data_IF_537899371420
#
_entry.id   IF_537899371420
#
_cell.length_a   1.000
_cell.length_b   1.000
_cell.length_c   1.000
_cell.angle_alpha   90.00
_cell.angle_beta   90.00
_cell.angle_gamma   90.00
#
_symmetry.space_group_name_H-M   'P 1'
#
loop_
_entity.id
_entity.type
_entity.pdbx_description
1 polymer ?
#
# COMPACT_ATOMS: atom_id res chain seq x y z
N UNK A 1 -5.84 -9.57 2.70
CA UNK A 1 -7.01 -9.17 2.43
C UNK A 1 -7.58 -7.61 2.70
N UNK A 2 -7.88 -7.33 1.82
CA UNK A 2 -7.97 -5.67 1.61
C UNK A 2 -9.40 -5.33 2.32
N UNK A 3 -10.20 -5.87 2.40
CA UNK A 3 -11.83 -5.76 3.42
C UNK A 3 -11.37 -6.09 4.34
N UNK A 4 -10.90 -6.68 5.32
CA UNK A 4 -10.27 -6.77 6.71
C UNK A 4 -9.45 -5.91 6.57
N UNK A 5 -8.46 -5.07 6.63
CA UNK A 5 -7.35 -4.19 6.71
C UNK A 5 -8.25 -2.71 6.39
N UNK A 6 -8.87 -2.00 5.57
CA UNK A 6 -9.50 -1.35 5.06
C UNK A 6 -10.78 -0.97 6.39
N UNK A 7 -11.44 -1.87 6.02
CA UNK A 7 -12.56 -2.06 7.15
C UNK A 7 -11.99 -1.72 8.35
N UNK A 8 -10.57 -2.44 9.11
CA UNK A 8 -10.16 -2.27 10.78
C UNK A 8 -9.82 -0.96 10.64
N UNK A 9 -9.23 -0.21 9.80
CA UNK A 9 -8.43 0.83 9.42
C UNK A 9 -9.92 1.86 9.61
N UNK A 10 -10.93 1.83 9.42
CA UNK A 10 -12.23 2.93 9.32
C UNK A 10 -12.61 3.03 10.92
N UNK A 11 -12.19 2.17 12.16
CA UNK A 11 -12.53 2.26 13.11
C UNK A 11 -11.76 2.97 13.68
N UNK A 12 -10.31 3.65 13.21
CA UNK A 12 -9.21 4.19 13.82
C UNK A 12 -9.27 5.87 13.32
N UNK A 13 -9.47 5.94 12.03
CA UNK A 13 -9.32 7.24 11.20
C UNK A 13 -9.52 6.95 9.73
N UNK A 14 -9.87 5.92 9.04
CA UNK A 14 -9.88 5.20 7.88
C UNK A 14 -9.14 4.84 7.17
N UNK A 15 -9.28 4.03 6.43
CA UNK A 15 -8.35 3.79 5.15
C UNK A 15 -6.92 4.51 4.67
N UNK A 16 -6.32 4.13 4.40
CA UNK A 16 -5.30 4.83 3.08
C UNK A 16 -5.31 5.20 1.84
N UNK A 17 -4.69 5.86 1.27
CA UNK A 17 -5.32 6.06 -0.20
C UNK A 17 -4.20 5.47 -0.86
N UNK A 18 -4.67 4.59 -1.88
CA UNK A 18 -4.24 3.86 -2.82
C UNK A 18 -4.62 3.75 -4.18
N UNK A 19 -4.54 5.35 -4.43
CA UNK A 19 -4.58 5.42 -5.83
C UNK A 19 -5.44 4.84 -6.98
N UNK A 20 -6.61 4.52 -6.36
CA UNK A 20 -7.92 4.53 -7.28
C UNK A 20 -9.17 4.10 -6.63
N UNK A 21 -9.85 4.85 -7.04
CA UNK A 21 -11.75 4.51 -6.75
C UNK A 21 -11.96 5.40 -5.34
N UNK A 22 -11.19 6.63 -5.20
CA UNK A 22 -10.96 7.32 -3.89
C UNK A 22 -11.91 8.87 -4.45
N UNK A 23 -12.48 9.15 -3.67
CA UNK A 23 -13.33 10.44 -3.73
C UNK A 23 -12.54 11.41 -2.83
N UNK A 24 -11.59 13.07 -3.45
CA UNK A 24 -11.27 13.69 -2.55
C UNK A 24 -12.31 14.79 -2.44
N UNK A 25 -12.15 15.51 -1.36
CA UNK A 25 -12.59 16.84 -0.88
C UNK A 25 -11.39 17.91 -1.55
N UNK A 26 -11.82 18.87 -2.43
CA UNK A 26 -11.04 19.78 -3.46
C UNK A 26 -10.14 20.36 -2.46
N UNK A 27 -10.39 20.73 -1.06
CA UNK A 27 -9.93 21.63 -0.38
C UNK A 27 -8.94 20.72 0.17
N UNK A 28 -8.64 19.22 0.95
CA UNK A 28 -7.93 18.49 1.56
C UNK A 28 -6.66 18.10 0.50
N UNK A 29 -7.00 18.41 -0.73
CA UNK A 29 -5.58 18.71 -2.04
C UNK A 29 -4.80 20.08 -1.47
N UNK A 30 -6.02 20.76 -1.71
CA UNK A 30 -5.25 22.07 -1.43
C UNK A 30 -4.87 22.80 -0.35
N UNK A 31 -4.66 21.77 0.43
CA UNK A 31 -3.47 21.49 1.71
C UNK A 31 -3.87 22.16 2.70
N UNK A 32 -5.51 22.31 3.11
CA UNK A 32 -6.85 22.44 3.98
C UNK A 32 -6.02 21.59 5.40
N UNK A 33 -5.68 22.54 6.71
CA UNK A 33 -5.93 21.46 8.10
C UNK A 33 -7.17 21.56 8.42
N UNK A 34 -7.40 20.29 9.07
CA UNK A 34 -9.02 19.71 9.35
C UNK A 34 -9.07 21.01 10.80
N UNK A 35 -9.92 21.36 11.09
CA UNK A 35 -10.29 22.30 11.97
C UNK A 35 -12.31 22.24 12.87
N UNK A 36 -11.75 22.06 14.19
CA UNK A 36 -13.60 21.92 14.54
C UNK A 36 -14.43 22.77 14.18
N UNK A 37 -14.45 23.79 13.64
CA UNK A 37 -15.48 24.51 13.06
C UNK A 37 -15.84 24.66 11.72
N UNK A 38 -14.67 23.53 10.79
CA UNK A 38 -14.65 23.05 9.46
C UNK A 38 -16.51 23.00 8.79
N UNK A 39 -17.18 23.53 8.43
CA UNK A 39 -18.22 23.53 7.58
C UNK A 39 -17.74 23.37 5.85
N UNK A 40 -18.46 22.31 5.56
CA UNK A 40 -18.46 22.15 4.20
C UNK A 40 -19.28 23.23 3.31
N UNK A 41 -18.33 24.35 2.27
CA UNK A 41 -19.01 25.20 1.24
C UNK A 41 -19.52 24.44 0.73
N UNK A 42 -20.69 23.78 0.34
CA UNK A 42 -20.69 23.20 -1.00
C UNK A 42 -21.60 24.48 -2.00
N UNK A 43 -21.33 25.47 -2.01
CA UNK A 43 -21.57 26.56 -2.38
C UNK A 43 -20.38 27.73 -3.48
N UNK A 44 -19.74 27.13 -2.60
CA UNK A 44 -18.31 27.87 -3.19
C UNK A 44 -17.88 27.83 -4.15
N UNK A 45 -17.98 26.89 -5.32
CA UNK A 45 -17.46 26.59 -6.62
C UNK A 45 -18.90 27.20 -7.26
N UNK A 46 -19.73 27.63 -6.96
CA UNK A 46 -21.15 27.85 -7.76
C UNK A 46 -21.76 29.68 -7.71
N UNK A 47 -20.93 30.32 -6.40
CA UNK A 47 -21.18 31.57 -6.48
C UNK A 47 -20.31 32.36 -6.91
N UNK A 48 -19.27 32.50 -7.35
CA UNK A 48 -18.32 33.35 -8.15
C UNK A 48 -18.02 32.90 -9.79
N UNK A 49 -19.44 32.97 -10.13
CA UNK A 49 -19.36 32.84 -12.17
C UNK A 49 -19.91 33.83 -12.59
N UNK A 50 -18.91 34.78 -12.21
CA UNK A 50 -19.34 35.95 -13.12
C UNK A 50 -19.03 35.72 -14.40
N UNK A 51 -19.85 36.11 -15.41
CA UNK A 51 -19.84 36.02 -17.06
C UNK A 51 -18.06 36.08 -17.49
N UNK A 52 -17.21 35.54 -16.99
CA UNK A 52 -15.92 35.43 -17.89
C UNK A 52 -16.15 34.58 -19.15
N UNK A 53 -15.47 35.54 -20.14
CA UNK A 53 -15.58 35.02 -20.98
C UNK A 53 -14.65 33.32 -21.71
N UNK A 54 -15.19 32.36 -22.27
CA UNK A 54 -14.62 31.51 -22.40
C UNK A 54 -13.13 31.69 -22.83
N UNK A 55 -12.30 32.50 -23.57
CA UNK A 55 -11.61 33.02 -23.75
C UNK A 55 -10.43 33.42 -22.68
N UNK A 56 -11.11 34.28 -22.00
CA UNK A 56 -9.76 34.90 -20.59
C UNK A 56 -10.33 33.40 -19.57
N UNK A 57 -10.66 32.33 -19.85
CA UNK A 57 -11.28 31.02 -18.68
C UNK A 57 -10.03 30.09 -19.27
N UNK A 58 -10.23 30.10 -20.71
CA UNK A 58 -8.87 29.35 -21.15
C UNK A 58 -7.35 29.50 -21.25
N UNK A 59 -7.34 30.91 -21.41
CA UNK A 59 -6.15 31.79 -21.34
C UNK A 59 -5.58 31.40 -19.72
N UNK A 60 -6.23 31.58 -18.61
CA UNK A 60 -5.91 30.83 -17.35
C UNK A 60 -5.63 29.98 -17.19
N UNK A 61 -6.33 29.00 -17.71
CA UNK A 61 -6.27 27.34 -17.68
C UNK A 61 -4.85 27.21 -18.23
N UNK A 62 -4.76 27.93 -19.46
CA UNK A 62 -3.39 27.47 -20.22
C UNK A 62 -1.73 28.04 -19.10
N UNK A 63 -2.19 29.00 -18.73
CA UNK A 63 -1.07 29.53 -17.69
C UNK A 63 -1.04 28.88 -16.16
N UNK A 64 -2.26 27.94 -15.76
CA UNK A 64 -2.25 27.09 -14.62
C UNK A 64 -1.56 25.83 -14.76
N UNK A 65 -1.87 25.32 -16.35
CA UNK A 65 -0.90 24.05 -16.91
C UNK A 65 0.49 23.94 -17.41
N UNK A 66 1.16 25.63 -17.07
CA UNK A 66 2.31 25.63 -17.43
C UNK A 66 3.53 25.06 -16.97
N UNK A 67 5.22 24.32 -17.25
CA UNK A 67 5.42 23.78 -16.83
C UNK A 67 5.97 24.74 -15.67
N UNK A 68 6.36 25.93 -15.82
CA UNK A 68 6.71 26.87 -15.02
C UNK A 68 5.86 27.12 -13.77
N UNK A 69 4.30 26.82 -13.62
CA UNK A 69 3.65 27.16 -12.75
C UNK A 69 3.95 26.51 -11.08
N UNK A 70 4.58 25.47 -11.20
CA UNK A 70 4.49 24.67 -9.92
C UNK A 70 6.25 25.03 -9.67
N UNK A 71 6.77 26.29 -9.72
CA UNK A 71 7.97 25.90 -10.10
C UNK A 71 8.30 26.88 -8.45
N UNK A 72 8.81 26.79 -7.60
CA UNK A 72 9.31 27.56 -6.12
C UNK A 72 7.51 27.26 -5.35
N UNK A 73 7.10 26.37 -5.19
CA UNK A 73 5.56 26.50 -5.32
C UNK A 73 6.07 25.08 -3.90
N UNK A 74 4.55 25.58 -2.82
CA UNK A 74 4.52 23.99 -2.45
C UNK A 74 3.77 23.05 -3.14
N UNK A 75 3.66 23.07 -4.37
CA UNK A 75 2.99 21.99 -5.36
C UNK A 75 3.85 20.73 -5.27
N UNK A 76 3.09 19.45 -4.67
CA UNK A 76 4.06 18.33 -4.82
C UNK A 76 4.71 18.05 -3.48
N UNK A 77 4.92 18.99 -2.47
CA UNK A 77 5.65 19.11 -1.40
C UNK A 77 5.00 19.22 -0.26
N UNK A 78 3.94 20.15 -0.07
CA UNK A 78 3.22 20.03 1.21
C UNK A 78 1.58 20.44 0.76
N UNK A 79 1.14 20.26 -0.55
CA UNK A 79 -0.41 20.77 -1.50
C UNK A 79 -0.32 19.59 -2.51
N UNK A 80 -1.26 19.07 -2.74
CA UNK A 80 -1.59 18.28 -4.34
C UNK A 80 -0.44 17.15 -3.75
N UNK A 81 -0.79 15.81 -4.84
CA UNK A 81 -0.01 14.76 -4.45
C UNK A 81 1.16 15.09 -4.20
N UNK A 82 1.89 14.12 -3.26
CA UNK A 82 3.24 13.96 -3.08
C UNK A 82 3.98 13.65 -3.81
N UNK A 83 5.59 14.15 -4.88
CA UNK A 83 6.57 14.34 -5.65
C UNK A 83 7.28 13.10 -4.60
N UNK A 84 8.04 12.73 -5.72
CA UNK A 84 8.91 12.20 -5.33
C UNK A 84 9.32 10.60 -4.57
N UNK A 85 8.09 10.14 -4.58
CA UNK A 85 7.86 8.86 -3.61
C UNK A 85 7.77 8.08 -5.10
N UNK A 86 7.55 6.49 -4.98
CA UNK A 86 7.08 5.50 -5.99
C UNK A 86 5.79 5.22 -5.48
N UNK A 87 4.89 5.72 -4.05
CA UNK A 87 3.76 4.98 -3.63
C UNK A 87 3.70 6.21 -2.75
N UNK A 88 3.15 7.83 -4.14
CA UNK A 88 2.93 8.56 -3.83
C UNK A 88 1.27 8.75 -3.13
N UNK A 89 0.48 8.26 -3.67
CA UNK A 89 -0.57 7.97 -3.56
C UNK A 89 -0.96 7.23 -1.23
N UNK A 90 0.09 6.80 -1.13
CA UNK A 90 0.36 6.15 0.14
C UNK A 90 0.64 7.15 1.18
N UNK A 91 1.57 8.15 0.84
CA UNK A 91 2.14 9.29 1.48
C UNK A 91 1.54 10.17 1.33
N UNK A 92 0.84 10.61 0.72
CA UNK A 92 0.10 11.84 0.10
C UNK A 92 -1.73 11.62 1.08
N UNK A 93 -2.27 10.25 1.17
CA UNK A 93 -3.08 10.03 2.10
C UNK A 93 -3.01 9.95 3.79
N UNK A 94 -1.28 9.64 3.84
CA UNK A 94 -0.96 9.69 5.12
C UNK A 94 -0.61 11.20 5.53
N UNK A 95 -0.29 11.98 5.03
CA UNK A 95 -0.16 13.66 5.06
C UNK A 95 -1.74 13.83 5.19
N UNK A 96 -2.92 13.71 4.48
CA UNK A 96 -4.13 14.12 4.59
C UNK A 96 -4.54 14.03 6.11
N UNK A 97 -4.51 12.17 6.94
CA UNK A 97 -4.41 11.95 8.22
C UNK A 97 -3.98 12.72 9.12
N UNK A 98 -2.63 12.82 8.62
CA UNK A 98 -1.83 13.85 9.61
C UNK A 98 -2.40 15.68 9.93
N UNK A 99 -2.99 16.18 9.29
CA UNK A 99 -3.25 17.40 8.83
C UNK A 99 -5.01 17.06 9.73
N UNK A 100 -5.75 15.98 10.10
CA UNK A 100 -6.75 15.90 11.16
C UNK A 100 -8.18 15.05 10.30
N UNK A 101 -7.46 15.06 9.24
CA UNK A 101 -8.84 14.50 7.81
C UNK A 101 -8.84 13.19 8.72
N UNK A 102 -10.16 12.72 8.33
CA UNK A 102 -10.70 11.39 8.35
C UNK A 102 -11.01 10.67 6.72
N UNK A 103 -10.62 9.38 6.85
CA UNK A 103 -10.90 8.57 4.94
C UNK A 103 -12.44 7.89 5.58
N UNK A 104 -13.34 7.25 5.06
CA UNK A 104 -14.14 6.09 4.94
C UNK A 104 -13.93 5.08 3.92
N UNK A 105 -13.91 3.96 4.42
CA UNK A 105 -13.99 2.70 3.46
C UNK A 105 -15.97 2.31 3.35
N UNK A 106 -15.93 2.68 2.30
CA UNK A 106 -17.29 1.92 1.58
C UNK A 106 -17.59 0.65 0.73
N UNK A 107 -17.77 0.03 0.75
CA UNK A 107 -17.92 -1.76 0.36
C UNK A 107 -19.36 -1.70 0.17
N UNK A 108 -20.10 -1.13 -0.92
CA UNK A 108 -21.06 -1.65 -1.39
C UNK A 108 -21.58 -3.13 -1.64
N UNK A 109 -22.60 -3.82 -1.73
CA UNK A 109 -22.93 -5.43 -2.38
C UNK A 109 -22.65 -4.89 -3.55
N UNK A 110 -22.46 -4.22 -4.97
CA UNK A 110 -21.69 -4.63 -5.85
C UNK A 110 -20.80 -3.71 -5.84
N UNK A 111 -20.01 -4.01 -6.95
CA UNK A 111 -18.88 -3.54 -7.05
C UNK A 111 -18.33 -2.11 -7.79
N UNK A 112 -18.66 -0.47 -6.88
CA UNK A 112 -19.01 0.06 -7.71
C UNK A 112 -17.24 0.59 -9.34
N UNK A 113 -16.53 -0.04 -8.85
CA UNK A 113 -15.32 0.36 -9.47
C UNK A 113 -14.61 -1.40 -9.67
N UNK A 114 -14.67 -1.81 -10.69
CA UNK A 114 -13.81 -2.71 -11.89
C UNK A 114 -12.30 -2.48 -12.21
N UNK A 115 -11.64 -2.82 -12.24
CA UNK A 115 -10.25 -2.55 -13.07
C UNK A 115 -9.74 -4.27 -13.49
N UNK A 116 -8.80 -4.24 -14.27
CA UNK A 116 -7.78 -5.30 -14.75
C UNK A 116 -6.98 -5.27 -14.17
N UNK A 117 -6.66 -6.55 -13.09
CA UNK A 117 -5.21 -7.32 -12.76
C UNK A 117 -4.45 -7.94 -13.34
N UNK A 118 -3.34 -7.60 -12.99
CA UNK A 118 -1.61 -8.72 -13.57
C UNK A 118 -2.52 -10.17 -13.79
N UNK A 119 -2.26 -10.74 -15.35
CA UNK A 119 -2.83 -11.95 -15.37
C UNK A 119 -1.57 -12.76 -15.37
N UNK A 120 -0.55 -12.36 -15.77
CA UNK A 120 0.81 -12.86 -15.62
C UNK A 120 1.12 -13.47 -13.99
N UNK A 121 2.18 -14.31 -13.82
CA UNK A 121 2.58 -14.01 -12.19
C UNK A 121 3.68 -13.12 -12.18
N UNK A 122 4.52 -13.09 -13.65
CA UNK A 122 5.65 -12.10 -14.02
C UNK A 122 5.37 -10.64 -13.58
N UNK A 123 3.92 -10.22 -14.49
CA UNK A 123 3.35 -9.31 -14.08
C UNK A 123 3.15 -8.77 -12.56
N UNK A 124 2.56 -10.29 -11.81
CA UNK A 124 2.27 -9.85 -10.80
C UNK A 124 3.54 -9.72 -9.58
N UNK A 125 4.02 -10.16 -9.44
CA UNK A 125 5.79 -9.97 -8.94
C UNK A 125 5.92 -8.86 -8.77
N UNK A 126 6.54 -8.32 -10.29
CA UNK A 126 6.91 -6.59 -10.68
C UNK A 126 6.49 -5.73 -10.08
N UNK A 127 4.98 -5.46 -9.69
CA UNK A 127 4.09 -5.05 -9.22
C UNK A 127 4.71 -4.80 -7.28
N UNK A 128 4.24 -6.37 -7.53
CA UNK A 128 4.19 -6.67 -5.56
C UNK A 128 5.78 -5.90 -5.54
N UNK A 129 6.70 -5.88 -6.18
CA UNK A 129 7.66 -5.30 -6.03
C UNK A 129 8.42 -4.35 -5.88
N UNK A 130 7.52 -3.11 -7.29
CA UNK A 130 7.34 -1.65 -6.83
C UNK A 130 6.27 -1.74 -5.47
N UNK A 131 5.55 -1.95 -5.47
CA UNK A 131 4.50 -2.14 -4.04
C UNK A 131 5.20 -1.52 -3.18
N UNK A 132 6.54 -2.95 -3.02
CA UNK A 132 7.26 -3.09 -1.45
C UNK A 132 8.35 -1.82 -1.17
N UNK A 133 8.65 -2.01 -2.63
CA UNK A 133 9.87 -0.76 -2.56
C UNK A 133 9.48 0.66 -2.35
N UNK A 134 8.16 1.31 -3.11
CA UNK A 134 7.61 2.31 -2.53
C UNK A 134 7.34 2.28 -1.30
N UNK A 135 6.92 1.10 -0.54
CA UNK A 135 6.21 1.61 0.94
C UNK A 135 7.40 1.22 2.04
N UNK A 136 8.65 0.80 1.54
CA UNK A 136 9.83 0.59 2.16
C UNK A 136 10.51 2.20 2.31
N UNK A 137 10.63 2.96 1.05
CA UNK A 137 11.52 3.84 0.90
C UNK A 137 10.10 5.16 1.67
N UNK A 138 9.06 5.04 1.59
CA UNK A 138 8.59 5.73 2.55
C UNK A 138 8.83 4.92 4.29
N UNK A 139 8.86 4.21 4.51
CA UNK A 139 9.28 4.15 5.82
C UNK A 139 10.46 4.33 6.40
N UNK A 140 11.20 4.73 5.68
CA UNK A 140 12.43 5.07 5.63
C UNK A 140 13.03 6.11 5.45
N UNK A 141 11.99 7.21 5.28
CA UNK A 141 12.17 8.71 4.52
C UNK A 141 11.28 9.52 6.36
N UNK A 142 11.87 10.77 5.97
CA UNK A 142 10.99 11.48 7.35
C UNK A 142 9.28 11.37 6.76
N UNK A 143 8.86 10.52 6.50
CA UNK A 143 7.20 10.42 6.11
C UNK A 143 7.02 8.95 6.51
N UNK A 144 8.02 8.39 7.50
CA UNK A 144 7.88 6.89 8.42
C UNK A 144 6.37 7.12 9.09
N UNK A 145 5.71 6.35 9.19
CA UNK A 145 4.13 7.02 9.84
C UNK A 145 4.74 6.93 11.27
N UNK A 146 5.55 6.44 11.91
CA UNK A 146 5.47 6.61 13.38
C UNK A 146 6.25 7.82 13.55
N UNK A 147 6.75 8.56 12.73
CA UNK A 147 7.46 9.61 13.00
C UNK A 147 6.77 10.77 12.72
N UNK A 148 6.47 10.82 11.21
CA UNK A 148 5.84 11.53 10.72
C UNK A 148 4.01 11.89 11.43
N UNK A 149 3.28 11.14 11.80
CA UNK A 149 2.44 10.77 11.82
C UNK A 149 2.28 10.89 13.83
N UNK A 150 3.45 11.09 14.44
CA UNK A 150 3.72 11.41 15.85
C UNK A 150 3.13 12.38 16.44
N UNK A 151 1.96 12.21 17.55
CA UNK A 151 1.14 13.18 18.14
C UNK A 151 0.31 13.65 16.85
N UNK A 152 -0.51 13.04 15.59
CA UNK A 152 -0.93 14.06 14.82
C UNK A 152 -1.81 12.67 14.46
N UNK A 153 -1.60 11.70 14.84
CA UNK A 153 -2.83 10.22 14.36
C UNK A 153 -2.45 9.34 15.46
N UNK A 154 -3.73 8.63 15.69
CA UNK A 154 -3.83 7.36 16.48
C UNK A 154 -2.28 6.59 16.31
N UNK A 155 -1.82 5.63 18.02
CA UNK A 155 -0.82 5.03 17.31
C UNK A 155 -0.79 3.52 16.48
N UNK A 156 -2.21 3.22 16.54
CA UNK A 156 -3.00 1.90 15.86
C UNK A 156 -3.28 2.30 14.43
N UNK A 157 -3.24 3.95 13.98
CA UNK A 157 -3.44 4.07 12.92
C UNK A 157 -1.93 3.93 11.96
N UNK A 158 -0.80 4.64 12.98
CA UNK A 158 0.02 4.63 12.55
C UNK A 158 1.00 3.03 12.08
N UNK A 159 0.43 1.88 13.02
CA UNK A 159 0.48 0.65 12.49
C UNK A 159 0.03 0.40 11.73
N UNK A 160 -1.05 0.60 11.03
CA UNK A 160 -1.73 0.72 9.67
C UNK A 160 -1.23 0.88 8.34
N UNK A 161 -0.49 1.93 8.84
CA UNK A 161 0.14 2.43 7.56
C UNK A 161 1.85 1.87 7.41
N UNK A 162 2.06 1.27 8.88
CA UNK A 162 3.68 0.73 8.21
C UNK A 162 3.62 -0.65 8.20
N UNK A 163 2.23 -1.35 7.98
CA UNK A 163 2.61 -2.81 7.98
C UNK A 163 3.15 -2.81 6.12
N UNK A 164 2.40 -2.75 5.35
CA UNK A 164 3.24 -1.99 3.65
C UNK A 164 4.88 -1.94 4.37
N UNK A 165 5.32 -1.00 4.72
CA UNK A 165 6.44 -0.62 5.05
C UNK A 165 7.48 -1.83 5.07
N UNK A 166 6.79 -2.55 6.09
CA UNK A 166 7.77 -3.83 6.12
C UNK A 166 7.57 -4.98 5.88
N UNK A 167 6.29 -4.76 4.56
CA UNK A 167 6.76 -6.61 3.10
C UNK A 167 8.24 -6.54 3.00
N UNK A 168 8.99 -5.48 2.86
CA UNK A 168 10.20 -5.50 1.91
C UNK A 168 11.70 -6.64 3.30
N UNK A 169 11.69 -5.67 4.68
CA UNK A 169 12.03 -6.48 5.33
C UNK A 169 11.91 -7.44 5.74
N UNK A 170 10.57 -7.92 5.68
CA UNK A 170 10.63 -9.53 5.93
C UNK A 170 10.46 -10.49 5.01
N UNK A 171 11.27 -9.86 4.43
CA UNK A 171 11.93 -11.02 3.39
C UNK A 171 13.13 -12.03 3.89
N UNK A 172 14.08 -11.01 4.45
CA UNK A 172 15.08 -11.81 5.37
C UNK A 172 14.82 -12.65 6.62
N UNK A 173 13.68 -12.72 7.59
CA UNK A 173 13.47 -13.68 8.74
C UNK A 173 12.97 -15.04 7.62
N UNK A 174 12.04 -14.54 6.08
CA UNK A 174 11.12 -15.44 5.62
C UNK A 174 12.30 -16.22 4.84
N UNK A 175 13.58 -15.89 4.66
CA UNK A 175 14.71 -16.70 3.69
C UNK A 175 15.39 -17.78 5.13
N UNK A 176 15.35 -17.06 6.18
CA UNK A 176 16.13 -17.42 7.23
C UNK A 176 15.08 -18.90 7.71
N UNK A 177 13.85 -18.78 7.65
CA UNK A 177 13.16 -19.68 7.81
C UNK A 177 13.10 -21.31 6.74
N UNK A 178 13.62 -20.29 5.53
CA UNK A 178 13.56 -21.44 4.62
C UNK A 178 14.88 -22.51 4.18
N UNK A 179 16.13 -21.74 4.35
CA UNK A 179 17.17 -22.23 4.31
C UNK A 179 17.44 -22.85 5.30
N UNK A 180 17.49 -22.22 7.30
CA UNK A 180 18.45 -22.99 7.93
C UNK A 180 17.67 -24.39 8.27
N UNK A 181 16.31 -24.32 8.50
CA UNK A 181 15.63 -25.69 8.48
C UNK A 181 15.98 -26.79 7.39
N UNK A 182 15.89 -26.47 6.29
CA UNK A 182 16.54 -27.41 5.21
C UNK A 182 17.91 -28.10 5.26
N UNK A 183 19.04 -26.98 5.57
CA UNK A 183 20.21 -27.07 6.15
C UNK A 183 20.46 -28.04 7.05
N UNK A 184 19.41 -27.80 8.27
CA UNK A 184 19.45 -28.50 9.33
C UNK A 184 19.48 -29.97 9.23
N UNK A 185 18.29 -30.39 8.30
CA UNK A 185 17.69 -31.53 7.86
C UNK A 185 19.26 -32.20 7.25
N UNK A 186 19.32 -31.37 6.67
CA UNK A 186 20.41 -32.17 5.76
C UNK A 186 21.74 -32.73 7.00
N UNK A 187 21.97 -31.94 7.86
CA UNK A 187 23.28 -32.49 8.64
C UNK A 187 22.74 -32.89 9.87
N UNK A 188 21.09 -33.48 9.68
CA UNK A 188 20.87 -33.93 10.75
C UNK A 188 21.01 -33.48 12.41
N UNK A 189 21.23 -31.93 12.40
CA UNK A 189 20.48 -31.74 13.43
C UNK A 189 19.19 -31.24 13.98
N UNK A 190 18.88 -31.21 14.68
CA UNK A 190 17.32 -31.22 15.51
C UNK A 190 17.20 -29.82 15.88
N UNK A 191 15.98 -29.06 15.36
CA UNK A 191 15.60 -27.62 15.39
C UNK A 191 14.58 -27.28 16.36
N UNK A 192 14.16 -28.39 16.17
CA UNK A 192 12.80 -28.56 17.26
C UNK A 192 12.68 -29.55 18.30
N UNK A 193 12.48 -29.27 19.73
CA UNK A 193 12.02 -30.40 20.67
C UNK A 193 11.90 -31.71 19.56
N UNK A 194 11.76 -32.83 20.32
CA UNK A 194 10.90 -33.94 19.76
C UNK A 194 9.72 -34.17 20.01
N UNK A 195 9.11 -34.59 19.48
CA UNK A 195 7.36 -34.84 19.40
C UNK A 195 6.76 -35.56 20.31
N UNK A 196 7.83 -36.16 21.32
CA UNK A 196 7.26 -36.56 22.74
C UNK A 196 7.57 -35.83 23.78
N UNK A 197 7.93 -34.61 23.65
CA UNK A 197 8.77 -33.57 24.77
C UNK A 197 7.33 -32.74 24.77
N UNK A 198 6.81 -32.39 26.06
CA UNK A 198 6.33 -31.31 26.45
C UNK A 198 6.13 -30.01 25.52
N UNK A 199 7.43 -29.55 25.40
CA UNK A 199 7.96 -28.41 24.50
C UNK A 199 7.43 -28.56 23.12
N UNK A 200 7.02 -29.67 22.68
CA UNK A 200 6.23 -29.34 21.22
C UNK A 200 5.02 -28.69 21.34
N UNK A 201 4.36 -28.60 22.18
CA UNK A 201 2.50 -28.28 22.64
C UNK A 201 2.86 -26.73 22.14
N UNK A 202 3.47 -25.96 22.41
CA UNK A 202 3.47 -24.55 22.04
C UNK A 202 3.67 -24.05 20.43
N UNK A 203 4.66 -24.83 19.79
CA UNK A 203 4.91 -25.22 18.12
C UNK A 203 3.27 -25.32 17.48
N UNK A 204 2.86 -26.39 18.47
CA UNK A 204 1.55 -27.42 16.90
C UNK A 204 0.92 -26.47 17.84
N UNK A 205 0.53 -25.91 18.94
CA UNK A 205 -0.53 -25.00 19.11
C UNK A 205 -0.37 -22.93 18.06
N UNK A 206 0.94 -22.77 17.88
CA UNK A 206 0.37 -21.61 17.25
C UNK A 206 0.48 -22.37 15.57
N UNK A 207 0.65 -23.38 15.16
CA UNK A 207 0.64 -23.77 13.78
C UNK A 207 -0.71 -24.12 13.52
N UNK A 208 -1.55 -24.67 14.70
CA UNK A 208 -2.59 -24.87 14.42
C UNK A 208 -3.52 -24.10 14.46
N UNK A 209 -3.35 -22.80 15.33
CA UNK A 209 -4.85 -21.31 15.80
C UNK A 209 -4.27 -20.65 14.66
N UNK A 210 -3.05 -20.33 14.38
CA UNK A 210 -3.06 -19.11 13.35
C UNK A 210 -3.51 -19.80 11.62
N UNK A 211 -3.27 -20.89 11.20
CA UNK A 211 -3.71 -21.71 9.83
C UNK A 211 -5.38 -21.80 9.95
N UNK A 212 -5.80 -22.07 11.20
CA UNK A 212 -7.25 -22.34 11.47
C UNK A 212 -7.92 -20.75 11.24
N UNK A 213 -7.23 -19.35 12.26
CA UNK A 213 -7.76 -18.36 11.66
C UNK A 213 -7.64 -17.64 10.85
N UNK A 214 -6.65 -17.83 10.24
CA UNK A 214 -6.54 -17.34 9.11
C UNK A 214 -7.52 -17.84 7.63
N UNK A 215 -7.40 -19.21 8.01
CA UNK A 215 -8.63 -19.85 7.04
C UNK A 215 -9.77 -19.25 7.26
N UNK A 216 -10.47 -19.33 8.45
CA UNK A 216 -11.33 -18.80 9.26
C UNK A 216 -11.76 -17.32 8.64
N UNK A 217 -11.10 -16.24 8.94
CA UNK A 217 -10.82 -15.29 8.17
C UNK A 217 -11.43 -14.91 6.88
N UNK A 218 -10.56 -15.34 5.97
CA UNK A 218 -10.64 -16.15 4.81
C UNK A 218 -11.91 -16.33 4.14
N UNK A 219 -12.79 -17.80 4.65
CA UNK A 219 -14.03 -17.84 4.59
C UNK A 219 -14.90 -17.11 4.70
N UNK A 220 -14.40 -16.24 6.28
CA UNK A 220 -15.80 -15.19 6.89
C UNK A 220 -15.58 -14.05 6.10
N UNK A 221 -14.58 -13.48 5.17
CA UNK A 221 -14.78 -12.54 4.05
C UNK A 221 -15.01 -13.01 2.76
N UNK A 222 -15.78 -14.48 2.20
CA UNK A 222 -16.15 -14.60 1.24
C UNK A 222 -15.25 -15.16 0.23
N UNK A 223 -14.17 -15.36 0.97
CA UNK A 223 -12.50 -16.01 0.24
C UNK A 223 -13.75 -17.61 -0.12
N UNK A 224 -12.25 -18.54 -1.10
CA UNK A 224 -12.63 -19.95 -1.21
C UNK A 224 -11.26 -20.86 -0.56
N UNK A 225 -12.04 -22.09 -0.31
CA UNK A 225 -10.63 -22.41 0.47
C UNK A 225 -9.35 -22.58 -0.58
N UNK A 226 -10.04 -22.53 -2.31
CA UNK A 226 -8.71 -22.75 -3.14
C UNK A 226 -8.25 -21.45 -3.24
N UNK A 227 -8.96 -20.61 -2.91
CA UNK A 227 -8.18 -18.70 -3.17
C UNK A 227 -7.16 -18.71 -1.80
N UNK A 228 -7.74 -19.36 -0.40
CA UNK A 228 -6.48 -18.53 0.63
C UNK A 228 -5.55 -19.84 0.42
N UNK A 229 -5.94 -21.16 -0.18
CA UNK A 229 -4.84 -21.89 -0.19
C UNK A 229 -3.34 -21.00 -1.25
N UNK A 230 -3.97 -20.46 -2.32
CA UNK A 230 -3.61 -20.06 -3.01
C UNK A 230 -2.59 -19.02 -2.76
N UNK A 231 -3.60 -17.92 -1.51
CA UNK A 231 -2.94 -17.19 -1.04
C UNK A 231 -1.52 -17.12 0.06
N UNK A 232 -1.36 -18.46 0.58
CA UNK A 232 -0.93 -18.52 1.29
C UNK A 232 0.70 -19.03 0.70
N UNK A 233 0.60 -19.89 -0.92
CA UNK A 233 1.67 -20.12 -1.96
C UNK A 233 1.94 -18.78 -1.95
N UNK A 234 1.29 -17.88 -2.90
CA UNK A 234 1.57 -16.23 -2.99
C UNK A 234 2.45 -15.40 -2.33
N UNK A 235 1.99 -15.95 -0.81
CA UNK A 235 2.56 -15.26 0.52
C UNK A 235 4.42 -15.48 0.19
N UNK A 236 4.70 -16.88 -0.08
CA UNK A 236 5.85 -17.32 0.09
C UNK A 236 6.44 -16.21 -0.75
N UNK A 237 6.17 -16.72 -2.08
CA UNK A 237 6.62 -16.67 -3.59
C UNK A 237 6.59 -15.38 -3.34
N UNK A 238 5.81 -14.08 -3.13
CA UNK A 238 6.12 -12.73 -3.06
C UNK A 238 7.54 -12.21 -2.29
N UNK A 239 7.38 -13.00 -1.25
CA UNK A 239 8.64 -12.75 0.48
C UNK A 239 9.96 -13.16 -0.27
N UNK A 240 10.35 -14.44 -0.96
CA UNK A 240 11.49 -14.89 -1.30
C UNK A 240 11.73 -14.14 -2.50
N UNK A 241 10.99 -13.81 -3.78
CA UNK A 241 11.12 -12.74 -4.98
C UNK A 241 11.09 -11.31 -4.52
N UNK A 242 9.53 -10.70 -4.58
CA UNK A 242 9.23 -9.19 -4.62
C UNK A 242 9.71 -8.74 -3.63
N UNK A 243 9.51 -9.14 -2.34
CA UNK A 243 9.80 -8.29 -1.59
C UNK A 243 11.58 -8.07 -1.26
N UNK A 244 12.30 -9.31 -1.48
CA UNK A 244 13.68 -9.63 -1.48
C UNK A 244 14.50 -8.51 -2.57
N UNK A 245 13.80 -8.53 -3.49
CA UNK A 245 14.50 -7.48 -4.53
C UNK A 245 13.99 -6.20 -3.87
N UNK A 246 12.93 -6.01 -3.45
CA UNK A 246 12.48 -4.28 -3.45
C UNK A 246 13.45 -3.89 -2.09
N UNK A 247 13.30 -4.68 -1.71
CA UNK A 247 14.53 -4.59 0.00
C UNK A 247 15.88 -4.41 -0.87
N UNK A 248 16.63 -5.23 -1.34
CA UNK A 248 17.95 -5.08 -2.15
C UNK A 248 18.23 -3.40 -2.44
N UNK A 249 16.82 -3.10 -3.47
CA UNK A 249 17.12 -2.27 -4.18
C UNK A 249 16.75 -0.75 -3.34
N UNK A 250 16.29 -0.72 -2.72
CA UNK A 250 15.76 0.37 -1.56
C UNK A 250 17.23 0.20 -0.80
N UNK A 251 17.77 -0.76 -0.21
CA UNK A 251 19.37 -0.50 0.29
C UNK A 251 20.45 0.06 -0.67
N UNK A 252 20.62 -0.58 -2.14
CA UNK A 252 21.33 0.00 -2.56
C UNK A 252 20.90 1.38 -3.05
N UNK A 253 20.04 1.93 -3.40
CA UNK A 253 19.36 3.43 -3.35
C UNK A 253 20.15 4.17 -2.22
N UNK A 254 19.48 3.74 -0.87
CA UNK A 254 20.31 4.44 0.11
C UNK A 254 21.46 4.76 0.42
N UNK A 255 22.69 3.23 -0.25
CA UNK A 255 23.98 3.44 -0.65
C UNK A 255 24.38 4.24 -1.24
N UNK A 256 23.35 5.20 -1.68
CA UNK A 256 23.86 5.77 -3.24
C UNK A 256 24.49 4.95 -4.08
N UNK A 257 24.29 4.13 -4.20
CA UNK A 257 24.82 2.78 -5.19
C UNK A 257 23.48 2.63 -6.86
N UNK A 258 22.17 3.62 -6.71
CA UNK A 258 21.98 3.12 -8.00
C UNK A 258 20.40 4.42 -7.99
N UNK A 259 20.32 4.83 -8.90
CA UNK A 259 19.30 5.65 -9.21
C UNK A 259 17.81 5.27 -9.17
N UNK A 260 16.32 6.11 -8.58
CA UNK A 260 14.94 5.56 -9.01
C UNK A 260 14.45 5.54 -10.11
N UNK A 261 14.76 4.13 -10.48
CA UNK A 261 14.31 3.70 -11.96
C UNK A 261 12.42 3.44 -11.82
N UNK A 262 11.67 3.92 -11.81
CA UNK A 262 10.22 3.66 -12.22
C UNK A 262 9.96 2.63 -13.64
N UNK A 263 9.47 1.61 -13.43
CA UNK A 263 9.64 0.77 -14.55
C UNK A 263 8.18 0.51 -14.24
N UNK A 264 7.27 1.04 -15.68
CA UNK A 264 5.87 0.69 -15.69
C UNK A 264 5.37 -0.47 -15.93
N UNK A 265 4.18 -1.43 -15.18
CA UNK A 265 3.87 -2.67 -15.34
C UNK A 265 2.60 -2.62 -16.66
N UNK A 266 3.62 -3.28 -17.98
CA UNK A 266 2.31 -3.15 -19.09
C UNK A 266 1.25 -4.19 -18.34
N UNK A 267 0.04 -3.28 -18.40
CA UNK A 267 -1.00 -4.47 -18.66
C UNK A 267 -1.68 -4.85 -19.90
N UNK A 268 -0.65 -5.01 -20.66
CA UNK A 268 -1.28 -6.36 -21.75
C UNK A 268 -0.47 -7.27 -21.83
N UNK A 269 -1.85 -8.36 -22.09
CA UNK A 269 -0.70 -9.57 -22.49
C UNK A 269 -0.49 -9.64 -23.72
N UNK A 270 0.28 -10.67 -23.90
CA UNK A 270 0.39 -10.82 -25.44
C UNK A 270 -0.26 -11.93 -26.05
N UNK A 271 -0.80 -11.87 -27.22
CA UNK A 271 -1.45 -12.55 -28.10
C UNK A 271 -1.07 -14.35 -27.55
N UNK A 272 -0.21 -14.57 -27.65
CA UNK A 272 0.88 -15.31 -27.06
C UNK A 272 -0.08 -16.26 -25.93
N UNK A 273 -0.31 -15.55 -25.03
CA UNK A 273 -0.56 -16.20 -23.28
C UNK A 273 -2.03 -16.10 -23.13
N UNK A 274 -2.71 -14.83 -23.93
CA UNK A 274 -4.27 -15.10 -23.64
C UNK A 274 -4.74 -16.76 -24.04
N UNK A 275 -3.94 -17.54 -25.43
CA UNK A 275 -4.72 -18.22 -25.94
C UNK A 275 -4.11 -19.89 -24.51
N UNK A 276 -3.71 -19.80 -23.38
CA UNK A 276 -3.42 -20.59 -22.56
C UNK A 276 -4.63 -20.28 -21.22
N UNK A 277 -5.89 -19.59 -21.24
CA UNK A 277 -6.64 -19.46 -20.57
C UNK A 277 -8.00 -19.46 -21.49
N UNK A 278 -8.10 -20.41 -22.56
CA UNK A 278 -9.35 -20.77 -23.28
C UNK A 278 -8.89 -22.29 -22.56
#
# INVERSE_FOLDING_TARGET
NLKVLMGGMDSVGGPMYVGTGCFHRREILCGRRFTEDYKEDWNGGIKDKTQESIVEIEEKAKSLAASTYEHDTQWGDEIGIKYGYPAEDIVTGLGIHCRGWKSVHSNPPRPAFLGVAPTTLAQTLLQHKRWSEGSFSIFLSKYCPFMFGHGKIKLRHQMGYSIYGLWAPNSIPTLYYVIIPSLALLKGISLFPEITSPWMSPFIYVLCVKNMYSLYEALSCGDTLKGWWNEQRMWMVRRITSYLYGLTDTVRKLLGLSKMTFAVTSKVSEESESKRYE
#
